data_IF_038624991507
#
_entry.id   IF_038624991507
#
_cell.length_a   1.000
_cell.length_b   1.000
_cell.length_c   1.000
_cell.angle_alpha   90.00
_cell.angle_beta   90.00
_cell.angle_gamma   90.00
#
_symmetry.space_group_name_H-M   'P 1'
#
loop_
_entity.id
_entity.type
_entity.pdbx_description
1 polymer ?
#
# COMPACT_ATOMS: atom_id res chain seq x y z
N UNK A 1 -11.67 -31.30 -13.44
CA UNK A 1 -10.73 -30.60 -13.62
C UNK A 1 -10.34 -29.62 -12.37
N UNK A 2 -10.73 -29.93 -10.89
CA UNK A 2 -10.80 -29.16 -9.81
C UNK A 2 -10.17 -30.08 -8.69
N UNK A 3 -9.27 -30.99 -9.07
CA UNK A 3 -8.40 -31.51 -8.05
C UNK A 3 -7.04 -30.56 -8.17
N UNK A 4 -6.71 -30.36 -9.64
CA UNK A 4 -5.68 -29.45 -10.17
C UNK A 4 -5.19 -27.96 -9.56
N UNK A 5 -6.60 -27.54 -9.91
CA UNK A 5 -6.35 -26.26 -9.26
C UNK A 5 -6.51 -25.78 -7.32
N UNK A 6 -6.93 -26.80 -7.48
CA UNK A 6 -6.61 -26.84 -5.32
C UNK A 6 -5.33 -27.14 -5.23
N UNK A 7 -4.57 -27.78 -6.19
CA UNK A 7 -2.81 -28.37 -6.34
C UNK A 7 -2.15 -26.83 -6.04
N UNK A 8 -2.73 -25.88 -7.50
CA UNK A 8 -1.72 -25.06 -7.66
C UNK A 8 -2.09 -23.44 -6.43
N UNK A 9 -3.20 -23.79 -5.99
CA UNK A 9 -3.47 -23.04 -4.79
C UNK A 9 -2.84 -23.13 -3.66
N UNK A 10 -2.82 -24.46 -3.15
CA UNK A 10 -1.78 -25.26 -2.53
C UNK A 10 -0.34 -24.30 -2.42
N UNK A 11 0.07 -24.84 -3.63
CA UNK A 11 1.25 -24.21 -4.17
C UNK A 11 1.57 -22.87 -4.09
N UNK A 12 0.96 -22.14 -4.27
CA UNK A 12 0.55 -20.51 -4.12
C UNK A 12 0.75 -20.07 -2.93
N UNK A 13 -0.27 -20.67 -2.02
CA UNK A 13 -0.27 -20.25 -0.38
C UNK A 13 0.75 -20.66 -0.06
N UNK A 14 1.44 -21.65 0.24
CA UNK A 14 3.13 -22.18 0.41
C UNK A 14 3.73 -21.01 -0.09
N UNK A 15 3.97 -20.77 -1.27
CA UNK A 15 4.68 -19.08 -1.95
C UNK A 15 4.47 -18.28 -0.61
N UNK A 16 3.44 -18.03 -0.80
CA UNK A 16 3.03 -16.60 0.43
C UNK A 16 3.43 -16.99 1.33
N UNK A 17 3.40 -18.03 2.36
CA UNK A 17 3.85 -18.12 3.41
C UNK A 17 5.61 -18.04 3.81
N UNK A 18 6.16 -18.91 2.73
CA UNK A 18 7.52 -18.96 2.68
C UNK A 18 8.05 -17.28 3.18
N UNK A 19 7.56 -16.52 1.96
CA UNK A 19 7.57 -15.34 1.73
C UNK A 19 7.20 -14.29 2.67
N UNK A 20 6.31 -14.16 3.58
CA UNK A 20 5.49 -13.30 4.57
C UNK A 20 5.18 -13.83 5.48
N UNK A 21 5.54 -15.20 5.82
CA UNK A 21 5.29 -15.88 6.99
C UNK A 21 3.89 -16.05 7.23
N UNK A 22 3.07 -16.08 8.69
CA UNK A 22 1.87 -16.73 9.10
C UNK A 22 1.21 -15.58 9.51
N UNK A 23 0.03 -15.43 8.87
CA UNK A 23 -0.91 -14.00 9.46
C UNK A 23 -0.86 -13.76 11.14
N UNK A 24 -0.89 -12.43 11.61
CA UNK A 24 -1.17 -12.63 13.07
C UNK A 24 -2.28 -13.20 13.18
N UNK A 25 -2.53 -13.40 14.83
CA UNK A 25 -3.46 -13.75 15.33
C UNK A 25 -4.48 -12.80 15.09
N UNK A 26 -5.96 -13.02 14.84
CA UNK A 26 -7.05 -12.40 14.54
C UNK A 26 -7.42 -11.48 16.21
N UNK A 27 -7.32 -10.01 15.76
CA UNK A 27 -7.60 -8.88 16.91
C UNK A 27 -9.11 -9.64 17.35
N UNK A 28 -9.11 -9.54 18.77
CA UNK A 28 -10.91 -9.69 19.43
C UNK A 28 -11.29 -8.09 19.03
N UNK A 29 -13.00 -8.85 18.73
CA UNK A 29 -13.30 -7.08 18.13
C UNK A 29 -13.48 -5.67 19.20
N UNK A 30 -13.54 -6.61 20.74
CA UNK A 30 -13.20 -5.49 21.57
C UNK A 30 -11.91 -4.95 21.31
N UNK A 31 -10.80 -5.03 21.15
CA UNK A 31 -9.72 -4.70 21.12
C UNK A 31 -9.21 -3.93 19.89
N UNK A 32 -10.45 -3.76 19.05
CA UNK A 32 -10.54 -2.72 17.95
C UNK A 32 -10.71 -1.69 17.79
N UNK A 33 -10.00 -0.71 17.53
CA UNK A 33 -10.25 0.96 17.14
C UNK A 33 -11.30 1.01 15.98
N UNK A 34 -12.17 1.64 15.98
CA UNK A 34 -13.20 2.58 14.84
C UNK A 34 -12.44 3.32 14.07
N UNK A 35 -12.59 2.91 12.72
CA UNK A 35 -11.86 3.79 11.52
C UNK A 35 -12.50 5.08 11.76
N UNK A 36 -11.62 6.33 12.31
CA UNK A 36 -12.23 7.79 12.31
C UNK A 36 -11.70 8.33 10.89
N UNK A 37 -12.22 9.17 10.61
CA UNK A 37 -11.97 10.08 9.04
C UNK A 37 -10.64 10.74 9.62
N UNK A 38 -9.75 10.75 8.93
CA UNK A 38 -8.25 11.48 9.30
C UNK A 38 -8.75 12.86 9.08
N UNK A 39 -8.60 13.76 9.66
CA UNK A 39 -8.40 15.29 9.47
C UNK A 39 -7.25 14.71 8.28
N UNK A 40 -7.46 15.63 6.71
CA UNK A 40 -6.42 16.03 6.04
C UNK A 40 -5.50 17.01 6.75
N UNK A 41 -4.72 16.49 7.19
CA UNK A 41 -3.35 17.43 7.97
C UNK A 41 -2.54 17.65 7.05
N UNK A 42 -2.31 17.91 5.81
CA UNK A 42 -2.31 18.99 4.64
C UNK A 42 -3.37 20.11 4.68
N UNK A 43 -1.54 21.09 5.30
CA UNK A 43 -1.99 22.46 6.02
C UNK A 43 -2.11 22.90 4.50
N UNK A 44 -2.95 24.24 4.20
CA UNK A 44 -3.56 24.89 3.12
C UNK A 44 -2.65 24.55 1.86
N UNK A 45 -1.46 24.67 2.03
CA UNK A 45 -0.36 23.72 0.66
C UNK A 45 -0.25 22.68 -0.10
N UNK A 46 -0.57 21.72 1.03
CA UNK A 46 -0.95 20.55 0.28
C UNK A 46 -1.64 19.83 -0.54
N UNK A 47 -2.32 20.64 -1.01
CA UNK A 47 -3.52 20.36 -2.01
C UNK A 47 -2.54 19.79 -3.47
N UNK A 48 -3.16 18.65 -3.61
CA UNK A 48 -2.66 18.28 -5.08
C UNK A 48 -2.84 19.56 -6.03
N UNK A 49 -1.95 20.20 -6.82
CA UNK A 49 -1.68 20.96 -7.72
C UNK A 49 -0.80 20.74 -8.73
N UNK A 50 -1.02 19.84 -9.83
CA UNK A 50 -0.47 19.64 -10.76
C UNK A 50 0.69 20.51 -11.57
N UNK A 51 -0.12 21.77 -11.73
CA UNK A 51 0.55 22.72 -12.37
C UNK A 51 1.85 23.25 -11.04
N UNK A 52 1.56 23.02 -10.01
CA UNK A 52 2.44 23.88 -9.03
C UNK A 52 3.47 23.06 -9.11
N UNK A 53 3.65 21.03 -9.21
CA UNK A 53 4.04 20.24 -9.11
C UNK A 53 5.70 20.57 -9.97
N UNK A 54 5.60 21.39 -11.19
CA UNK A 54 6.94 21.58 -11.69
C UNK A 54 8.11 22.30 -11.06
N UNK A 55 7.44 23.31 -10.25
CA UNK A 55 8.17 24.33 -9.36
C UNK A 55 9.21 23.87 -8.05
N UNK A 56 8.90 21.71 -7.95
CA UNK A 56 9.57 21.26 -7.21
C UNK A 56 10.84 20.26 -8.05
N UNK A 57 10.56 20.00 -9.16
CA UNK A 57 11.57 19.22 -9.74
C UNK A 57 12.64 19.92 -10.88
N UNK A 58 13.12 21.11 -10.39
CA UNK A 58 14.53 21.65 -10.69
C UNK A 58 15.19 21.35 -10.26
N UNK A 59 15.65 20.19 -9.41
CA UNK A 59 16.98 19.69 -9.30
C UNK A 59 16.80 18.28 -10.13
N UNK A 60 15.52 17.15 -10.42
CA UNK A 60 15.54 16.33 -11.14
C UNK A 60 15.23 16.55 -12.23
N UNK A 61 14.74 18.05 -13.16
CA UNK A 61 15.01 18.31 -14.11
C UNK A 61 16.10 18.34 -14.72
N UNK A 62 17.41 18.70 -13.88
CA UNK A 62 18.77 19.05 -14.35
C UNK A 62 19.51 17.98 -14.29
N UNK A 63 19.23 17.04 -13.32
CA UNK A 63 19.40 15.48 -13.33
C UNK A 63 19.34 14.41 -14.39
N UNK A 64 18.01 15.14 -15.54
CA UNK A 64 17.48 14.21 -15.95
C UNK A 64 18.16 15.25 -17.51
N UNK A 65 18.51 16.44 -17.44
CA UNK A 65 19.00 17.13 -18.82
C UNK A 65 18.03 18.05 -19.52
N UNK A 66 17.01 17.96 -18.72
CA UNK A 66 15.64 18.63 -19.26
C UNK A 66 15.51 20.17 -19.57
#
# INVERSE_FOLDING_TARGET
MDKSFAMDAEVAAAARHARYGELPARIRFEDMTEGVEAEVNVGANAAYDPERSWNFYSCLALDLGL
#
